data_IF_927697243868
#
_entry.id   IF_927697243868
#
_cell.length_a   1.000
_cell.length_b   1.000
_cell.length_c   1.000
_cell.angle_alpha   90.00
_cell.angle_beta   90.00
_cell.angle_gamma   90.00
#
_symmetry.space_group_name_H-M   'P 1'
#
loop_
_entity.id
_entity.type
_entity.pdbx_description
1 polymer ?
#
# COMPACT_ATOMS: atom_id res chain seq x y z
N UNK A 1 3.45 -7.51 2.25
CA UNK A 1 2.34 -6.80 3.16
C UNK A 1 1.77 -7.53 4.14
N UNK A 2 1.23 -7.02 5.14
CA UNK A 2 1.15 -7.49 6.82
C UNK A 2 -0.43 -6.50 6.89
N UNK A 3 -1.44 -6.92 6.21
CA UNK A 3 -2.28 -6.85 6.73
C UNK A 3 -3.10 -6.96 8.55
N UNK A 4 -3.35 -5.89 8.81
CA UNK A 4 -3.46 -5.73 10.37
C UNK A 4 -4.90 -6.52 10.40
N UNK A 5 -5.38 -6.92 11.55
CA UNK A 5 -6.43 -7.36 11.91
C UNK A 5 -7.32 -6.28 12.38
N UNK A 6 -8.61 -6.47 12.30
CA UNK A 6 -9.91 -5.35 12.14
C UNK A 6 -9.45 -4.41 13.65
N UNK A 7 -9.50 -3.84 13.04
CA UNK A 7 -9.28 -2.12 14.34
C UNK A 7 -10.22 -2.05 14.98
N UNK A 8 -9.95 -1.52 16.10
CA UNK A 8 -11.66 -0.75 16.58
C UNK A 8 -12.02 0.08 16.38
N UNK A 9 -13.53 -0.12 16.24
CA UNK A 9 -14.30 0.97 15.54
C UNK A 9 -15.12 0.70 14.12
N UNK A 10 -14.05 -0.53 13.97
CA UNK A 10 -14.64 -1.24 12.65
C UNK A 10 -15.58 -2.43 13.00
N UNK A 11 -16.82 -2.45 11.55
CA UNK A 11 -17.93 -3.66 12.65
C UNK A 11 -17.27 -5.23 12.89
N UNK A 12 -16.00 -5.48 12.40
CA UNK A 12 -15.33 -6.98 12.60
C UNK A 12 -14.67 -7.13 13.57
N UNK A 13 -14.03 -6.00 14.02
CA UNK A 13 -12.91 -5.57 15.06
C UNK A 13 -13.64 -6.72 16.32
N UNK A 14 -12.72 -7.67 16.27
CA UNK A 14 -13.17 -8.88 17.22
C UNK A 14 -11.76 -9.58 18.25
N UNK A 15 -10.50 -8.27 18.11
CA UNK A 15 -9.41 -9.03 19.11
C UNK A 15 -9.01 -7.61 19.65
N UNK A 16 -8.28 -7.55 20.61
CA UNK A 16 -7.84 -6.99 21.30
C UNK A 16 -6.39 -5.82 20.76
N UNK A 17 -6.18 -4.75 20.74
CA UNK A 17 -4.80 -4.61 20.67
C UNK A 17 -3.96 -4.97 20.45
N UNK A 18 -3.62 -5.67 21.40
CA UNK A 18 -2.60 -6.77 22.25
C UNK A 18 -2.61 -7.76 21.12
N UNK A 19 -3.25 -8.60 20.90
CA UNK A 19 -3.43 -9.26 19.86
C UNK A 19 -3.18 -9.14 18.52
N UNK A 20 -3.40 -7.99 18.21
CA UNK A 20 -3.72 -7.38 16.70
C UNK A 20 -1.57 -7.18 16.56
N UNK A 21 -1.41 -7.14 17.44
CA UNK A 21 0.10 -6.46 17.32
C UNK A 21 0.63 -7.61 16.98
N UNK A 22 0.29 -8.60 18.67
CA UNK A 22 1.34 -10.14 18.32
C UNK A 22 1.20 -10.30 16.67
N UNK A 23 0.12 -10.61 16.24
CA UNK A 23 -0.24 -11.31 15.34
C UNK A 23 0.84 -10.48 13.79
N UNK A 24 0.68 -8.83 13.83
CA UNK A 24 1.36 -8.19 13.09
C UNK A 24 2.91 -8.08 13.03
N UNK A 25 3.25 -8.31 14.40
CA UNK A 25 4.67 -8.24 14.35
C UNK A 25 5.12 -9.68 13.80
N UNK A 26 4.59 -10.96 14.66
CA UNK A 26 4.76 -12.37 13.90
C UNK A 26 5.09 -12.13 12.90
N UNK A 27 4.54 -11.82 11.74
CA UNK A 27 3.69 -11.65 10.14
C UNK A 27 4.96 -10.98 9.68
N UNK A 28 5.11 -9.76 10.25
CA UNK A 28 6.26 -8.78 10.23
C UNK A 28 7.94 -9.72 10.05
N UNK A 29 7.73 -10.12 11.11
CA UNK A 29 9.40 -10.86 11.85
C UNK A 29 9.40 -12.18 10.45
N UNK A 30 8.40 -13.02 10.57
CA UNK A 30 8.54 -14.15 8.92
C UNK A 30 9.00 -13.03 7.93
N UNK A 31 8.37 -12.74 7.19
CA UNK A 31 8.68 -11.78 6.41
C UNK A 31 10.01 -11.27 6.11
N UNK A 32 10.82 -10.94 7.56
CA UNK A 32 11.75 -10.33 7.42
C UNK A 32 12.65 -11.37 7.25
N UNK A 33 12.48 -12.58 8.18
CA UNK A 33 13.52 -13.62 8.09
C UNK A 33 13.39 -14.26 6.94
N UNK A 34 12.16 -14.66 6.23
CA UNK A 34 12.37 -15.03 4.88
C UNK A 34 13.46 -14.31 3.61
N UNK A 35 13.42 -12.79 3.99
CA UNK A 35 14.58 -12.40 2.82
C UNK A 35 13.06 -11.07 2.26
N UNK A 36 12.31 -10.57 2.90
CA UNK A 36 11.52 -9.48 1.96
C UNK A 36 12.10 -8.22 2.42
N UNK A 37 12.60 -7.39 1.63
CA UNK A 37 13.33 -5.88 1.84
C UNK A 37 12.75 -4.89 2.49
N UNK A 38 11.34 -4.89 2.35
CA UNK A 38 10.56 -4.05 3.39
C UNK A 38 9.29 -4.79 3.65
N UNK A 39 8.76 -3.76 4.31
CA UNK A 39 7.35 -4.50 4.93
C UNK A 39 5.99 -3.15 4.88
N UNK A 40 4.85 -3.29 4.70
CA UNK A 40 4.02 -2.54 4.25
C UNK A 40 2.61 -2.92 5.52
N UNK A 41 2.12 -2.36 6.61
CA UNK A 41 1.43 -2.24 7.44
C UNK A 41 0.07 -1.78 6.41
N UNK A 42 -1.43 -2.57 6.72
CA UNK A 42 -2.33 -2.10 5.65
C UNK A 42 -4.10 -2.16 6.73
N UNK A 43 -4.73 -1.41 6.78
CA UNK A 43 -6.13 -2.26 7.20
C UNK A 43 -7.19 -2.70 6.86
N UNK A 44 -6.49 -3.52 6.28
CA UNK A 44 -7.73 -4.39 4.45
C UNK A 44 -8.50 -5.08 5.73
N UNK A 45 -8.21 -5.31 7.05
CA UNK A 45 -9.64 -5.93 7.87
C UNK A 45 -10.67 -5.11 8.00
N UNK A 46 -10.46 -3.59 8.18
CA UNK A 46 -11.71 -2.15 8.52
C UNK A 46 -12.39 -2.50 7.79
N UNK A 47 -12.78 -3.71 6.84
CA UNK A 47 -14.45 -3.69 6.11
C UNK A 47 -15.65 -3.48 6.53
N UNK A 48 -16.54 -2.26 6.46
CA UNK A 48 -16.39 -2.33 4.89
C UNK A 48 -15.77 -0.99 5.12
N UNK A 49 -14.81 -0.70 4.06
CA UNK A 49 -14.22 0.99 4.10
C UNK A 49 -15.24 1.94 4.27
N UNK A 50 -14.32 2.80 4.35
CA UNK A 50 -15.05 4.17 4.54
C UNK A 50 -14.26 5.14 3.95
N UNK A 51 -14.50 6.33 3.36
CA UNK A 51 -13.79 7.49 2.73
C UNK A 51 -13.26 7.98 3.96
N UNK A 52 -12.27 8.63 3.82
CA UNK A 52 -11.26 9.30 4.59
C UNK A 52 -12.22 10.59 5.23
N UNK A 53 -12.40 11.34 6.44
CA UNK A 53 -11.00 10.83 7.44
C UNK A 53 -11.85 9.88 8.40
N UNK A 54 -10.33 9.16 8.50
CA UNK A 54 -10.49 8.48 9.64
C UNK A 54 -10.54 8.12 10.97
N UNK A 55 -11.41 7.52 11.85
CA UNK A 55 -11.35 8.02 13.38
C UNK A 55 -9.73 7.93 13.92
N UNK A 56 -9.53 8.60 15.30
CA UNK A 56 -8.41 8.21 16.11
C UNK A 56 -8.10 7.42 16.19
N UNK A 57 -8.80 6.75 16.75
CA UNK A 57 -8.50 5.14 17.22
C UNK A 57 -7.84 4.15 15.72
N UNK A 58 -8.14 4.75 14.60
CA UNK A 58 -6.93 4.07 13.20
C UNK A 58 -5.79 4.33 13.60
N UNK A 59 -5.89 5.67 13.68
CA UNK A 59 -4.51 6.27 14.01
C UNK A 59 -3.43 5.49 15.18
N UNK A 60 -4.22 5.90 16.20
CA UNK A 60 -3.77 4.92 17.24
C UNK A 60 -3.83 3.95 17.29
N UNK A 61 -4.07 2.76 16.64
CA UNK A 61 -4.15 1.43 16.50
C UNK A 61 -2.68 0.77 16.01
N UNK A 62 -2.87 1.75 14.48
CA UNK A 62 -2.12 1.42 13.47
C UNK A 62 -0.23 1.64 13.90
N UNK A 63 -0.62 3.22 14.37
CA UNK A 63 0.39 3.11 14.97
C UNK A 63 1.38 2.74 16.03
N UNK A 64 0.46 2.04 17.41
CA UNK A 64 0.72 1.30 18.20
C UNK A 64 1.51 -0.05 17.49
N UNK A 65 0.81 -0.50 16.49
CA UNK A 65 0.89 -2.06 15.85
C UNK A 65 2.97 -1.61 14.78
N UNK A 66 2.92 -0.23 14.59
CA UNK A 66 3.97 0.10 13.49
C UNK A 66 5.20 0.21 14.54
N UNK A 67 5.18 0.80 15.87
CA UNK A 67 6.29 1.05 16.97
C UNK A 67 6.45 -0.36 16.84
N UNK A 68 5.36 -1.29 17.23
CA UNK A 68 6.07 -2.77 18.08
C UNK A 68 6.69 -3.33 16.76
N UNK A 69 6.09 -3.25 15.84
CA UNK A 69 7.01 -3.82 14.81
C UNK A 69 8.84 -2.95 14.38
N UNK A 70 8.64 -1.92 14.64
CA UNK A 70 10.01 -1.28 14.47
C UNK A 70 11.36 -1.60 15.73
N UNK A 71 10.06 -2.11 16.74
CA UNK A 71 11.34 -2.72 18.24
C UNK A 71 11.80 -3.61 17.60
N UNK A 72 10.70 -4.65 17.23
CA UNK A 72 11.05 -5.75 16.55
C UNK A 72 12.37 -6.06 15.51
N UNK A 73 11.90 -4.76 14.00
CA UNK A 73 13.02 -4.65 13.22
C UNK A 73 12.93 -3.52 13.00
N UNK A 74 14.58 -3.45 13.59
CA UNK A 74 14.87 -1.92 13.88
C UNK A 74 15.57 -0.88 12.89
N UNK A 75 15.52 -1.62 11.81
CA UNK A 75 16.30 -1.63 10.18
C UNK A 75 15.64 -1.96 9.35
N UNK A 76 14.23 -2.47 9.49
CA UNK A 76 13.80 -2.91 8.44
C UNK A 76 12.69 -1.80 7.75
N UNK A 77 12.89 -1.45 6.86
CA UNK A 77 12.08 -0.35 5.81
C UNK A 77 10.80 -0.48 6.15
N UNK A 78 10.04 0.16 6.50
CA UNK A 78 8.28 0.12 7.15
C UNK A 78 7.63 1.09 6.32
N UNK A 79 6.62 0.53 5.33
CA UNK A 79 5.87 1.74 5.00
C UNK A 79 4.05 1.24 5.37
N UNK A 80 3.25 2.31 5.15
CA UNK A 80 2.19 2.47 6.23
C UNK A 80 0.84 2.64 4.53
N UNK A 81 0.29 1.80 4.60
CA UNK A 81 -1.16 2.47 3.64
C UNK A 81 -2.33 2.14 4.83
N UNK A 82 -3.03 3.27 4.77
CA UNK A 82 -4.29 3.17 5.38
C UNK A 82 -5.83 3.20 4.18
N UNK A 83 -6.19 2.72 4.08
CA UNK A 83 -6.99 2.42 2.53
C UNK A 83 -8.39 3.56 2.87
N UNK A 84 -8.68 3.61 1.46
CA UNK A 84 -10.07 4.31 1.78
C UNK A 84 -9.39 6.07 1.74
N UNK A 85 -8.15 6.54 1.13
CA UNK A 85 -8.05 7.92 0.95
C UNK A 85 -7.40 8.68 2.34
N UNK A 86 -6.96 7.58 3.35
CA UNK A 86 -6.43 7.53 4.56
C UNK A 86 -5.16 8.00 4.64
N UNK A 87 -4.41 8.87 3.46
CA UNK A 87 -3.22 9.38 3.03
C UNK A 87 -2.89 10.33 4.38
N UNK A 88 -3.56 10.63 4.65
CA UNK A 88 -3.16 12.00 6.03
C UNK A 88 -3.07 11.55 6.84
N UNK A 89 -3.70 10.46 7.54
CA UNK A 89 -3.51 9.07 8.78
C UNK A 89 -1.69 8.86 8.37
N UNK A 90 -2.32 8.29 7.49
CA UNK A 90 -0.81 7.17 6.91
C UNK A 90 0.58 8.05 6.87
N UNK A 91 0.59 9.13 6.48
CA UNK A 91 1.46 10.01 6.86
C UNK A 91 1.87 10.55 8.64
N UNK A 92 0.66 11.12 8.80
CA UNK A 92 1.30 10.93 10.80
C UNK A 92 1.69 9.22 11.20
N UNK A 93 0.84 8.65 10.58
CA UNK A 93 1.31 7.43 11.46
C UNK A 93 3.09 6.84 11.29
N UNK A 94 3.25 7.09 9.65
CA UNK A 94 4.25 6.78 8.84
C UNK A 94 5.69 7.60 9.95
N UNK A 95 5.66 8.83 10.39
CA UNK A 95 6.22 10.11 10.60
C UNK A 95 6.38 9.89 12.42
N UNK A 96 5.58 9.03 12.98
CA UNK A 96 5.39 8.47 14.27
C UNK A 96 6.76 7.44 14.62
N UNK A 97 6.34 6.77 13.51
CA UNK A 97 7.17 5.07 13.88
C UNK A 97 8.66 5.16 13.04
N UNK A 98 8.87 5.97 12.72
CA UNK A 98 10.04 6.37 11.75
C UNK A 98 9.71 5.53 10.39
N UNK A 99 8.83 5.27 9.75
CA UNK A 99 8.10 4.40 8.59
C UNK A 99 9.13 5.44 7.36
N UNK A 100 9.12 4.54 6.30
CA UNK A 100 10.33 4.98 5.21
C UNK A 100 9.43 5.61 4.24
N UNK A 101 8.02 5.19 3.81
CA UNK A 101 7.47 5.64 2.53
C UNK A 101 5.98 5.26 3.25
N UNK A 102 4.92 5.96 2.42
CA UNK A 102 3.12 5.52 2.32
C UNK A 102 2.93 5.16 1.08
N UNK A 103 2.33 3.96 0.74
CA UNK A 103 0.99 3.83 -0.16
C UNK A 103 -0.10 5.00 -0.70
N UNK A 104 -0.10 5.35 -1.39
CA UNK A 104 -1.04 7.00 -1.72
C UNK A 104 -2.39 6.76 -2.15
N UNK A 105 -3.45 6.01 -2.40
CA UNK A 105 -4.36 6.34 -3.27
C UNK A 105 -5.03 7.16 -3.88
N UNK A 106 -5.60 7.56 -4.99
CA UNK A 106 -6.06 8.95 -5.31
C UNK A 106 -5.40 9.76 -5.11
N UNK A 107 -4.36 9.66 -5.52
CA UNK A 107 -3.23 10.86 -5.79
C UNK A 107 -3.68 11.73 -6.64
N UNK A 108 -3.50 11.41 -7.78
CA UNK A 108 -4.05 12.76 -8.91
C UNK A 108 -5.87 11.72 -9.19
N UNK A 109 -6.42 13.03 -9.89
CA UNK A 109 -8.12 12.72 -10.10
C UNK A 109 -9.15 12.46 -9.51
N UNK A 110 -10.00 12.47 -9.72
CA UNK A 110 -11.20 11.40 -9.01
C UNK A 110 -11.47 10.38 -9.49
N UNK A 111 -11.74 8.73 -8.97
CA UNK A 111 -12.75 8.12 -9.06
C UNK A 111 -14.00 7.44 -8.14
N UNK A 112 -14.50 6.18 -8.58
CA UNK A 112 -15.22 5.63 -7.93
C UNK A 112 -14.98 4.68 -7.39
N UNK A 113 -14.56 3.94 -5.95
CA UNK A 113 -14.27 2.80 -5.24
C UNK A 113 -15.77 2.20 -4.19
N UNK A 114 -15.34 1.05 -4.12
CA UNK A 114 -16.10 0.07 -3.47
C UNK A 114 -17.02 1.16 -2.25
N UNK A 115 -16.25 2.41 -1.79
CA UNK A 115 -16.98 2.91 -0.40
C UNK A 115 -17.31 4.07 -1.15
N UNK A 116 -17.65 4.39 -2.81
CA UNK A 116 -18.16 5.58 -3.45
C UNK A 116 -17.37 6.67 -4.14
N UNK A 117 -17.62 7.91 -4.58
CA UNK A 117 -16.95 8.41 -5.03
C UNK A 117 -15.90 9.33 -4.51
N UNK A 118 -14.67 9.07 -4.38
CA UNK A 118 -13.31 10.08 -4.41
C UNK A 118 -13.33 10.84 -5.06
N UNK A 119 -14.20 12.05 -4.55
CA UNK A 119 -13.74 13.19 -5.59
C UNK A 119 -12.76 13.88 -5.42
N UNK A 120 -11.74 14.09 -4.48
CA UNK A 120 -10.81 14.97 -4.61
C UNK A 120 -9.40 14.01 -4.45
N UNK A 121 -8.27 14.55 -5.74
CA UNK A 121 -7.13 14.50 -5.26
C UNK A 121 -6.30 14.61 -4.38
N UNK A 122 -5.33 13.75 -3.96
CA UNK A 122 -5.06 13.93 -2.71
C UNK A 122 -3.54 14.86 -2.45
N UNK A 123 -2.98 14.78 -3.78
CA UNK A 123 -1.44 15.52 -3.57
C UNK A 123 -1.62 16.74 -3.41
N UNK A 124 -2.69 17.77 -3.34
CA UNK A 124 -3.01 18.99 -3.02
C UNK A 124 -2.77 19.51 -1.57
N UNK A 125 -3.38 17.89 -0.76
CA UNK A 125 -3.32 18.30 1.19
C UNK A 125 -2.10 17.84 1.22
N UNK A 126 -2.05 16.29 0.84
CA UNK A 126 -1.05 15.69 0.93
C UNK A 126 0.31 16.02 1.18
N UNK A 127 0.91 16.63 0.03
CA UNK A 127 2.24 17.04 0.02
C UNK A 127 2.18 18.39 0.46
N UNK A 128 1.06 19.37 1.13
CA UNK A 128 1.10 20.63 1.98
C UNK A 128 1.78 20.27 3.55
N UNK A 129 0.67 18.69 3.97
CA UNK A 129 0.65 18.48 5.18
C UNK A 129 2.18 17.96 5.33
N UNK A 130 2.31 17.10 4.45
CA UNK A 130 3.79 16.28 4.17
C UNK A 130 5.44 17.69 4.70
N UNK A 131 4.80 18.85 4.42
CA UNK A 131 5.86 20.11 4.36
C UNK A 131 5.55 20.59 5.51
N UNK A 132 4.43 20.97 6.13
CA UNK A 132 3.73 21.07 7.53
C UNK A 132 4.47 20.34 8.71
N UNK A 133 4.56 18.97 8.66
CA UNK A 133 5.07 17.86 9.48
C UNK A 133 6.33 18.10 9.34
N UNK A 134 6.99 18.23 8.84
CA UNK A 134 8.51 18.25 8.58
C UNK A 134 8.82 16.24 7.89
N UNK A 135 8.21 16.26 7.31
CA UNK A 135 7.76 14.47 7.01
C UNK A 135 8.39 14.48 5.93
N UNK A 136 9.69 15.02 4.81
CA UNK A 136 9.54 15.26 3.78
C UNK A 136 10.26 13.23 3.54
N UNK A 137 10.82 13.24 4.57
CA UNK A 137 11.99 11.85 4.77
C UNK A 137 10.79 10.64 4.07
N UNK A 138 9.39 10.93 4.50
CA UNK A 138 8.47 10.07 4.20
C UNK A 138 8.09 9.70 2.25
N UNK A 139 9.05 8.84 1.61
CA UNK A 139 8.32 9.23 0.27
C UNK A 139 6.86 8.52 0.27
N UNK A 140 6.16 9.22 -1.47
CA UNK A 140 4.87 9.43 -1.58
C UNK A 140 4.99 8.23 -2.69
N UNK A 141 4.25 6.96 -2.08
CA UNK A 141 4.74 6.14 -3.37
C UNK A 141 3.29 5.97 -3.85
N UNK A 142 2.65 6.46 -5.02
CA UNK A 142 1.06 6.68 -5.62
C UNK A 142 0.97 5.77 -6.56
N UNK A 143 -0.61 5.10 -6.42
CA UNK A 143 -1.59 4.43 -6.99
C UNK A 143 -1.84 5.33 -8.79
N UNK A 144 -1.96 4.58 -9.34
CA UNK A 144 -1.96 5.10 -10.59
C UNK A 144 -3.22 4.47 -11.70
N UNK A 145 -4.16 4.64 -11.09
CA UNK A 145 -5.67 3.73 -11.64
C UNK A 145 -6.06 2.50 -10.92
N UNK A 146 -5.51 2.97 -9.68
CA UNK A 146 -6.52 2.16 -8.65
C UNK A 146 -7.11 0.89 -8.90
N UNK A 147 -6.69 -0.32 -8.40
CA UNK A 147 -7.40 -1.46 -8.81
C UNK A 147 -8.64 -1.44 -7.57
N UNK A 148 -10.02 -1.60 -7.73
CA UNK A 148 -11.02 -1.86 -6.74
C UNK A 148 -11.78 -0.12 -7.12
N UNK A 149 -11.47 0.15 -8.19
CA UNK A 149 -11.62 1.50 -8.47
C UNK A 149 -12.08 1.78 -9.74
N UNK A 150 -13.77 2.13 -10.16
CA UNK A 150 -14.02 2.72 -11.54
C UNK A 150 -12.84 3.95 -12.46
N UNK A 151 -12.09 3.97 -13.00
CA UNK A 151 -11.61 5.22 -13.79
C UNK A 151 -13.01 5.98 -15.00
N UNK A 152 -14.00 5.86 -14.93
CA UNK A 152 -15.16 6.16 -16.11
C UNK A 152 -14.56 7.41 -16.16
N UNK A 153 -14.89 8.06 -14.76
CA UNK A 153 -14.73 9.45 -14.97
C UNK A 153 -13.32 10.61 -15.64
N UNK A 154 -12.25 9.71 -15.71
CA UNK A 154 -11.06 9.82 -16.38
C UNK A 154 -11.09 9.09 -17.44
N UNK A 155 -11.98 8.67 -18.59
CA UNK A 155 -11.43 7.35 -19.01
C UNK A 155 -11.00 7.60 -20.28
N UNK A 156 -10.76 9.66 -20.64
CA UNK A 156 -10.22 9.78 -21.68
C UNK A 156 -8.78 10.52 -21.09
N UNK A 157 -8.07 9.92 -19.67
CA UNK A 157 -6.77 10.03 -18.94
C UNK A 157 -6.64 8.97 -19.50
N UNK A 158 -5.54 8.49 -20.65
CA UNK A 158 -4.42 7.52 -20.58
C UNK A 158 -3.56 7.41 -19.40
N UNK A 159 -3.15 6.01 -18.75
CA UNK A 159 -2.65 5.83 -17.62
C UNK A 159 -0.79 6.41 -17.91
N UNK A 160 -0.47 7.07 -19.28
CA UNK A 160 0.71 7.45 -19.63
C UNK A 160 0.66 8.72 -18.68
N UNK A 161 -0.21 9.50 -19.03
CA UNK A 161 -0.79 11.11 -19.28
C UNK A 161 -1.23 10.96 -17.29
N UNK A 162 -1.28 10.12 -16.80
CA UNK A 162 -1.65 9.86 -15.37
C UNK A 162 -0.57 9.95 -14.40
N UNK A 163 0.44 8.80 -14.81
CA UNK A 163 1.93 9.15 -14.48
C UNK A 163 2.74 10.40 -14.21
N UNK A 164 2.75 10.54 -15.51
CA UNK A 164 2.91 12.03 -15.88
C UNK A 164 2.61 13.47 -15.04
N UNK A 165 1.09 13.65 -15.18
CA UNK A 165 0.50 14.35 -14.18
C UNK A 165 1.24 13.50 -12.24
N UNK A 166 0.73 12.66 -11.99
CA UNK A 166 1.80 12.66 -10.38
C UNK A 166 3.24 13.04 -10.14
N UNK A 167 3.72 12.58 -11.45
CA UNK A 167 5.11 13.23 -11.29
C UNK A 167 5.13 14.65 -11.24
N UNK A 168 4.27 15.71 -11.64
CA UNK A 168 4.24 16.62 -12.06
C UNK A 168 3.82 17.16 -10.89
N UNK A 169 3.14 16.43 -9.81
CA UNK A 169 2.22 16.62 -8.73
C UNK A 169 3.18 16.44 -7.39
N UNK A 170 4.21 16.04 -7.45
CA UNK A 170 5.20 15.56 -6.47
C UNK A 170 5.26 14.79 -6.12
N UNK A 171 4.83 12.90 -6.75
CA UNK A 171 4.66 11.81 -6.56
C UNK A 171 6.14 11.64 -5.98
N UNK A 172 6.62 10.54 -5.44
CA UNK A 172 7.83 9.80 -5.10
C UNK A 172 8.70 8.53 -5.55
N UNK A 173 7.15 8.10 -6.25
CA UNK A 173 7.34 7.07 -7.11
C UNK A 173 5.58 6.49 -7.44
N UNK A 174 5.44 5.75 -8.61
CA UNK A 174 4.14 5.13 -9.06
C UNK A 174 4.18 3.83 -8.51
N UNK A 175 2.89 3.33 -8.64
CA UNK A 175 2.09 1.94 -8.10
C UNK A 175 1.53 2.02 -9.15
N UNK A 176 1.65 0.71 -10.06
CA UNK A 176 0.92 0.47 -10.93
C UNK A 176 0.31 -1.18 -10.48
N UNK A 177 -1.09 -1.21 -10.92
CA UNK A 177 -2.03 -2.22 -10.16
C UNK A 177 -2.83 -3.34 -11.37
N UNK A 178 -2.96 -4.40 -11.55
CA UNK A 178 -4.19 -5.08 -12.01
C UNK A 178 -5.26 -5.10 -11.81
N UNK A 179 -6.67 -4.74 -11.87
CA UNK A 179 -7.69 -4.36 -11.53
C UNK A 179 -8.21 -4.67 -10.25
N UNK A 180 -8.33 -5.81 -10.09
CA UNK A 180 -8.61 -6.12 -8.53
C UNK A 180 -7.27 -7.01 -7.79
N UNK A 181 -7.31 -7.59 -6.18
CA UNK A 181 -6.31 -7.90 -5.60
C UNK A 181 -6.30 -9.80 -6.04
N UNK A 182 -4.89 -9.79 -6.45
CA UNK A 182 -4.23 -11.18 -7.31
C UNK A 182 -4.41 -11.34 -8.63
N UNK A 183 -5.03 -10.09 -9.35
CA UNK A 183 -4.93 -9.82 -10.86
C UNK A 183 -3.86 -9.45 -10.86
N UNK A 184 -2.88 -10.44 -11.96
CA UNK A 184 -1.74 -9.80 -12.59
C UNK A 184 -1.60 -8.19 -13.35
N UNK A 185 -0.82 -7.67 -13.40
CA UNK A 185 -0.25 -6.11 -14.14
C UNK A 185 -0.40 -6.27 -15.32
N UNK A 186 -1.20 -5.27 -16.44
CA UNK A 186 -0.81 -5.75 -17.65
C UNK A 186 0.86 -4.94 -17.74
N UNK A 187 1.88 -5.80 -18.65
CA UNK A 187 3.15 -5.22 -18.56
C UNK A 187 2.71 -4.30 -19.74
N UNK A 188 1.72 -3.68 -20.67
CA UNK A 188 1.25 -2.13 -21.11
C UNK A 188 1.25 -1.28 -20.34
N UNK A 189 0.57 -1.41 -19.37
CA UNK A 189 0.24 -0.40 -18.18
C UNK A 189 1.71 -0.14 -17.45
N UNK A 190 2.70 -0.82 -17.52
CA UNK A 190 4.15 -0.79 -16.78
C UNK A 190 4.76 0.15 -17.91
N UNK A 191 4.40 -0.29 -18.83
CA UNK A 191 5.20 0.63 -19.76
C UNK A 191 4.81 2.10 -20.16
N UNK A 192 3.62 1.83 -20.33
CA UNK A 192 2.55 3.91 -20.51
C UNK A 192 3.52 4.24 -18.91
N UNK A 193 3.69 3.46 -17.87
CA UNK A 193 3.77 4.35 -16.69
C UNK A 193 5.26 4.66 -16.86
N UNK A 194 5.74 4.04 -17.15
CA UNK A 194 7.41 4.49 -17.53
C UNK A 194 7.51 5.44 -18.47
N UNK A 195 6.87 5.30 -19.82
CA UNK A 195 6.90 6.22 -20.69
C UNK A 195 5.97 7.37 -20.37
N UNK A 196 5.65 7.46 -19.19
CA UNK A 196 4.93 8.70 -18.80
C UNK A 196 5.66 9.51 -18.09
N UNK A 197 6.62 9.14 -17.21
CA UNK A 197 7.24 9.14 -15.76
C UNK A 197 8.89 8.79 -15.89
N UNK A 198 9.86 9.40 -15.27
CA UNK A 198 11.04 9.19 -14.86
C UNK A 198 11.17 8.41 -13.69
N UNK A 199 9.87 8.90 -12.28
CA UNK A 199 9.70 7.95 -11.18
C UNK A 199 10.04 6.28 -10.90
N UNK A 200 10.36 6.02 -10.24
CA UNK A 200 10.33 4.84 -9.58
C UNK A 200 8.94 4.02 -9.94
N UNK A 201 8.77 2.90 -10.52
CA UNK A 201 7.63 2.24 -10.55
C UNK A 201 7.53 0.63 -9.87
N UNK A 202 6.42 0.73 -9.15
CA UNK A 202 6.19 -0.84 -8.39
C UNK A 202 5.22 -1.69 -8.96
N UNK A 203 4.93 -2.20 -8.80
CA UNK A 203 3.64 -3.42 -9.19
C UNK A 203 3.03 -3.40 -7.75
N UNK A 204 1.62 -3.10 -7.44
CA UNK A 204 0.78 -3.34 -6.21
C UNK A 204 0.01 -4.38 -6.35
N UNK A 205 -0.39 -5.42 -7.48
CA UNK A 205 -0.92 -6.73 -7.24
C UNK A 205 -0.74 -7.50 -8.26
N UNK A 206 -1.62 -8.85 -8.10
CA UNK A 206 -0.71 -10.23 -8.96
C UNK A 206 0.54 -10.97 -9.06
N UNK A 207 1.50 -10.13 -7.41
CA UNK A 207 2.56 -10.67 -7.41
C UNK A 207 2.57 -12.20 -7.52
N UNK A 208 2.76 -13.08 -8.00
CA UNK A 208 2.85 -14.92 -7.90
C UNK A 208 4.50 -15.23 -8.15
N UNK A 209 4.84 -16.39 -7.65
CA UNK A 209 6.57 -16.74 -7.84
C UNK A 209 6.87 -16.74 -9.44
N UNK A 210 6.14 -17.28 -10.25
CA UNK A 210 6.27 -17.04 -11.72
C UNK A 210 6.05 -16.20 -12.17
N UNK A 211 5.60 -14.64 -11.81
CA UNK A 211 5.69 -13.28 -12.31
C UNK A 211 6.56 -12.68 -11.77
N UNK A 212 7.60 -12.95 -10.73
CA UNK A 212 8.48 -12.14 -9.86
C UNK A 212 9.59 -11.82 -11.23
N UNK A 213 10.12 -12.78 -11.84
CA UNK A 213 11.18 -12.47 -12.75
C UNK A 213 10.27 -11.88 -14.12
N UNK A 214 9.65 -11.81 -14.57
CA UNK A 214 9.01 -11.13 -15.80
C UNK A 214 8.29 -9.81 -15.14
N UNK A 215 7.68 -9.47 -14.08
CA UNK A 215 7.67 -8.04 -13.08
C UNK A 215 8.65 -7.23 -13.24
N UNK A 216 10.25 -7.63 -12.66
CA UNK A 216 11.15 -7.26 -12.26
C UNK A 216 11.66 -6.52 -13.36
N UNK A 217 11.72 -7.01 -14.49
CA UNK A 217 11.97 -6.49 -16.03
C UNK A 217 11.71 -5.36 -16.16
N UNK A 218 10.61 -5.01 -15.60
CA UNK A 218 9.66 -3.67 -16.02
C UNK A 218 9.52 -2.79 -14.41
N UNK A 219 9.75 -3.03 -13.22
CA UNK A 219 9.39 -2.71 -12.28
C UNK A 219 10.53 -2.46 -11.29
N UNK A 220 10.37 -1.72 -10.56
CA UNK A 220 11.98 -1.05 -9.62
C UNK A 220 11.31 -1.79 -8.23
N UNK A 221 10.22 -2.53 -7.89
CA UNK A 221 9.69 -3.15 -6.79
C UNK A 221 8.54 -4.01 -7.07
N UNK A 222 8.42 -5.23 -6.09
CA UNK A 222 6.92 -6.04 -6.29
C UNK A 222 6.43 -5.40 -4.72
N UNK A 223 5.16 -5.11 -4.89
CA UNK A 223 4.06 -5.27 -3.58
C UNK A 223 3.39 -6.99 -3.36
N UNK A 224 3.81 -7.45 -2.27
CA UNK A 224 3.16 -9.20 -2.50
C UNK A 224 2.29 -8.86 -1.34
N UNK A 225 1.06 -9.66 -1.16
CA UNK A 225 -0.07 -9.29 -0.55
C UNK A 225 -0.63 -11.11 -0.59
N UNK A 226 -1.36 -11.44 -1.23
CA UNK A 226 -2.42 -12.26 -1.14
C UNK A 226 -1.64 -13.47 -1.37
N UNK A 227 -0.47 -13.50 -2.40
CA UNK A 227 -0.52 -14.63 -3.39
C UNK A 227 0.83 -15.57 -2.04
N UNK A 228 1.02 -14.61 -0.48
CA UNK A 228 2.29 -15.28 0.26
C UNK A 228 0.92 -15.61 1.88
N UNK A 229 -0.15 -15.39 1.63
CA UNK A 229 -1.34 -15.79 2.48
C UNK A 229 -1.51 -17.37 2.26
N UNK A 230 -1.81 -17.92 3.24
CA UNK A 230 -2.35 -19.63 2.91
C UNK A 230 -3.39 -19.41 2.31
N UNK A 231 -3.62 -20.32 1.25
CA UNK A 231 -4.79 -20.75 -0.03
C UNK A 231 -4.39 -19.69 -0.90
N UNK A 232 -3.95 -18.34 -1.18
CA UNK A 232 -3.77 -17.50 -1.63
C UNK A 232 -4.42 -16.52 -1.26
N UNK A 233 -5.36 -16.44 -0.05
CA UNK A 233 -6.35 -15.78 0.52
C UNK A 233 -6.30 -14.80 1.66
N UNK A 234 -5.94 -13.62 0.76
CA UNK A 234 -5.79 -12.15 1.63
C UNK A 234 -6.21 -12.40 3.19
N UNK A 235 -7.08 -12.55 3.72
CA UNK A 235 -7.97 -12.36 5.01
C UNK A 235 -6.96 -13.82 5.78
N UNK A 236 -6.02 -14.96 4.70
CA UNK A 236 -5.66 -15.81 5.82
C UNK A 236 -4.62 -15.54 6.91
N UNK A 237 -3.66 -16.12 7.67
CA UNK A 237 -2.26 -15.66 7.83
C UNK A 237 -1.62 -15.85 6.91
N UNK A 238 -0.37 -15.09 7.03
CA UNK A 238 0.99 -15.70 6.14
C UNK A 238 1.48 -17.22 6.17
N UNK A 239 1.98 -17.90 5.04
CA UNK A 239 2.59 -18.90 5.16
C UNK A 239 3.82 -18.64 4.47
N UNK A 240 4.81 -19.49 5.65
CA UNK A 240 6.54 -19.26 5.32
C UNK A 240 6.20 -20.00 4.25
N UNK A 241 6.15 -21.21 3.62
CA UNK A 241 6.56 -21.29 1.84
C UNK A 241 6.65 -20.76 1.15
N UNK A 242 5.21 -20.23 0.96
CA UNK A 242 4.52 -19.40 -0.04
C UNK A 242 5.48 -17.95 -0.16
N UNK A 243 5.99 -16.92 1.27
CA UNK A 243 6.64 -16.43 1.68
C UNK A 243 7.81 -16.54 0.57
N UNK A 244 8.75 -17.86 1.05
CA UNK A 244 10.16 -18.36 0.50
C UNK A 244 10.06 -18.49 -1.20
N UNK A 245 8.66 -19.34 -1.39
CA UNK A 245 8.47 -19.26 -2.70
C UNK A 245 8.80 -17.70 -3.79
N UNK A 246 8.65 -16.20 -3.39
CA UNK A 246 8.58 -15.23 -3.73
C UNK A 246 9.72 -14.94 -3.71
N UNK A 247 10.63 -15.25 -2.48
CA UNK A 247 11.78 -14.72 -2.67
C UNK A 247 13.18 -15.24 -3.39
N UNK A 248 12.24 -16.86 -3.58
CA UNK A 248 13.36 -17.78 -4.19
C UNK A 248 13.20 -17.55 -5.77
N UNK A 249 11.93 -16.98 -5.94
CA UNK A 249 12.16 -16.22 -7.73
C UNK A 249 12.56 -15.45 -7.92
N UNK A 250 13.12 -14.70 -7.36
CA UNK A 250 14.16 -13.49 -7.61
C UNK A 250 14.77 -13.42 -8.22
#
# INVERSE_FOLDING_TARGET
>A
MVHVLALPGTPFAARSLAEIEDVAVREATLLAKVGFDAIIIENMHDRPYVNAPHGPETVAAMTRVGLAIRRELPRMPLGVQVLSFGHLEALAIAMAIDGAFIRVENFVFAHVADEGLLADAAAGRLLRERARLGATHVRLMCDIKKKHASHALTADVPLKDAAKAAEFFGADGLIVTGTHTGTPTDPDDLRAAKDGSGLPVWVGSGVTPDQVRPLLNHADALIVGSSIKKGGAWCNPIDAKRAEAIINAR
#
